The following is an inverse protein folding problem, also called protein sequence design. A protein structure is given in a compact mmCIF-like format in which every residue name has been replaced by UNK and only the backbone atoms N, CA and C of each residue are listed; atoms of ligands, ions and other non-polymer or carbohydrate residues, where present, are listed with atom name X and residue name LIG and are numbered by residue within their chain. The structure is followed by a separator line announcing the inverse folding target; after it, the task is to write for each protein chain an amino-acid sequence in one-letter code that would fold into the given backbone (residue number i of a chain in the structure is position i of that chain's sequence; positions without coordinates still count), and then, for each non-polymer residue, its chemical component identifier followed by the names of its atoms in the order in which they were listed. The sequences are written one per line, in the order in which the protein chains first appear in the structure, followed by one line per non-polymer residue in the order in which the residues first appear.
data_IF_497512557960
#
_entry.id   IF_497512557960
#
_cell.length_a   1.000
_cell.length_b   1.000
_cell.length_c   1.000
_cell.angle_alpha   90.00
_cell.angle_beta   90.00
_cell.angle_gamma   90.00
#
_symmetry.space_group_name_H-M   'P 1'
#
loop_
_entity.id
_entity.type
_entity.pdbx_description
1 polymer ?
#
# COMPACT_ATOMS: atom_id res chain seq x y z
N UNK A 1 -27.20 -7.23 38.25
CA UNK A 1 -26.81 -6.58 37.06
C UNK A 1 -25.70 -6.65 36.77
N UNK A 2 -25.06 -7.22 36.02
CA UNK A 2 -23.79 -7.32 35.75
C UNK A 2 -23.29 -7.37 34.33
N UNK A 3 -22.58 -6.25 34.21
CA UNK A 3 -22.42 -5.34 32.46
C UNK A 3 -21.16 -6.33 32.37
N UNK A 4 -21.15 -7.12 31.59
CA UNK A 4 -19.96 -8.04 30.71
C UNK A 4 -19.32 -7.34 29.84
N UNK A 5 -18.44 -6.26 29.92
CA UNK A 5 -17.43 -5.58 29.18
C UNK A 5 -16.75 -6.66 28.32
N UNK A 6 -17.57 -7.02 26.94
CA UNK A 6 -16.83 -7.82 26.04
C UNK A 6 -16.21 -7.01 25.74
N UNK A 7 -14.37 -6.79 25.86
CA UNK A 7 -13.40 -6.30 25.71
C UNK A 7 -12.67 -7.21 24.10
N UNK A 8 -13.35 -7.02 22.70
CA UNK A 8 -13.24 -7.20 22.04
C UNK A 8 -11.80 -7.73 21.51
N UNK A 9 -10.80 -8.96 21.81
CA UNK A 9 -9.23 -8.30 21.70
C UNK A 9 -9.26 -8.88 20.02
N UNK A 10 -8.75 -7.38 18.80
CA UNK A 10 -8.30 -7.22 18.23
C UNK A 10 -7.36 -8.38 17.77
N UNK A 11 -7.52 -8.94 16.74
CA UNK A 11 -6.30 -10.26 16.40
C UNK A 11 -5.41 -9.23 15.73
N UNK A 12 -4.24 -9.23 15.94
CA UNK A 12 -3.40 -7.97 15.54
C UNK A 12 -2.60 -8.77 14.27
N UNK A 13 -2.05 -8.02 13.51
CA UNK A 13 -1.92 -9.14 12.11
C UNK A 13 -0.69 -9.75 12.58
N UNK A 14 0.21 -10.52 12.66
CA UNK A 14 1.47 -11.09 12.61
C UNK A 14 2.30 -10.65 11.31
N UNK A 15 3.02 -9.99 11.82
CA UNK A 15 4.05 -9.48 10.82
C UNK A 15 5.24 -9.78 11.01
N UNK A 16 6.18 -10.14 9.27
CA UNK A 16 7.60 -10.78 9.43
C UNK A 16 8.13 -9.93 8.42
N UNK A 17 9.52 -9.71 8.51
CA UNK A 17 10.04 -9.10 7.28
C UNK A 17 11.47 -9.85 7.16
N UNK A 18 11.59 -9.98 5.52
CA UNK A 18 12.82 -10.39 5.17
C UNK A 18 13.80 -9.64 4.51
N UNK A 19 14.85 -9.65 4.30
CA UNK A 19 16.21 -10.08 5.43
C UNK A 19 15.38 -9.37 6.66
N UNK A 20 15.84 -10.07 8.00
CA UNK A 20 15.89 -10.14 9.12
C UNK A 20 16.85 -8.95 9.67
N UNK A 21 18.42 -9.06 8.80
CA UNK A 21 19.09 -8.28 9.10
C UNK A 21 19.41 -7.20 7.74
N UNK A 22 19.79 -6.73 7.64
CA UNK A 22 19.95 -5.77 6.09
C UNK A 22 21.83 -5.64 5.98
N UNK A 23 22.50 -5.76 5.28
CA UNK A 23 23.77 -5.98 4.65
C UNK A 23 24.26 -4.32 3.84
N UNK A 24 23.36 -4.37 2.84
CA UNK A 24 23.48 -3.07 1.93
C UNK A 24 22.87 -1.72 1.95
N UNK A 25 22.10 -1.88 3.14
CA UNK A 25 21.33 -0.85 3.25
C UNK A 25 21.32 -0.52 4.82
N UNK A 26 20.65 0.57 5.49
CA UNK A 26 20.75 0.79 6.57
C UNK A 26 19.37 0.59 7.23
N UNK A 27 18.62 -0.62 7.07
CA UNK A 27 17.50 -0.38 7.69
C UNK A 27 17.39 -1.52 9.34
N UNK A 28 15.96 -1.11 9.79
CA UNK A 28 15.54 -2.00 10.82
C UNK A 28 14.19 -3.11 10.37
N UNK A 29 14.91 -4.28 10.57
CA UNK A 29 13.59 -5.13 9.83
C UNK A 29 12.67 -4.60 11.64
N UNK A 30 12.68 -4.26 12.65
CA UNK A 30 11.36 -4.13 13.42
C UNK A 30 10.99 -3.19 13.37
N UNK A 31 11.65 -1.59 12.54
CA UNK A 31 10.91 -0.58 12.37
C UNK A 31 9.75 -0.77 11.20
N UNK A 32 10.39 -1.46 10.19
CA UNK A 32 9.44 -2.09 9.01
C UNK A 32 8.59 -2.46 9.47
N UNK A 33 8.42 -3.49 10.75
CA UNK A 33 7.31 -4.53 11.34
C UNK A 33 6.18 -3.45 11.62
N UNK A 34 6.92 -2.56 12.25
CA UNK A 34 6.14 -1.93 13.41
C UNK A 34 4.93 -0.67 12.14
N UNK A 35 5.40 -0.24 11.53
CA UNK A 35 4.62 0.57 10.57
C UNK A 35 3.57 -0.27 9.75
N UNK A 36 3.87 -1.25 9.18
CA UNK A 36 3.22 -2.09 8.41
C UNK A 36 2.35 -2.52 9.57
N UNK A 37 1.95 -2.86 10.79
CA UNK A 37 1.49 -3.66 11.76
C UNK A 37 0.50 -2.54 12.18
N UNK A 38 0.75 -1.52 12.36
CA UNK A 38 -0.02 -0.21 12.32
C UNK A 38 -0.87 0.19 11.51
N UNK A 39 -0.17 0.22 10.28
CA UNK A 39 -1.46 0.09 8.97
C UNK A 39 -2.11 -1.01 9.08
N UNK A 40 -1.97 -2.39 9.43
CA UNK A 40 -2.92 -3.21 9.21
C UNK A 40 -4.13 -3.22 10.20
N UNK A 41 -3.59 -2.66 11.16
CA UNK A 41 -4.69 -2.28 12.55
C UNK A 41 -5.49 -1.21 12.49
N UNK A 42 -5.14 -0.28 11.77
CA UNK A 42 -5.98 0.66 11.01
C UNK A 42 -6.77 0.19 9.49
N UNK A 43 -6.28 -0.72 9.43
CA UNK A 43 -7.13 -1.31 7.75
C UNK A 43 -8.39 -2.74 8.47
N UNK A 44 -7.68 -2.91 9.91
CA UNK A 44 -8.81 -4.02 10.43
C UNK A 44 -8.05 -5.40 9.44
N UNK A 45 -7.07 -5.47 9.32
CA UNK A 45 -6.36 -6.74 8.72
C UNK A 45 -5.57 -7.45 9.36
N UNK A 46 -6.18 -8.78 9.41
CA UNK A 46 -6.15 -10.24 10.84
C UNK A 46 -4.77 -10.36 10.01
N UNK A 47 -4.60 -11.00 8.73
CA UNK A 47 -4.31 -11.89 7.97
C UNK A 47 -2.86 -12.10 8.36
N UNK A 48 -2.07 -13.02 8.30
CA UNK A 48 -0.46 -12.80 8.63
C UNK A 48 -0.03 -12.31 6.93
N UNK A 49 1.11 -10.89 7.71
CA UNK A 49 1.70 -10.17 6.25
C UNK A 49 3.28 -10.76 7.20
N UNK A 50 3.46 -10.65 5.21
CA UNK A 50 4.80 -10.84 4.88
C UNK A 50 5.97 -9.83 4.26
N UNK A 51 7.12 -9.16 4.52
CA UNK A 51 7.31 -7.91 3.87
C UNK A 51 8.66 -8.36 3.14
N UNK A 52 8.83 -8.24 1.95
CA UNK A 52 10.10 -8.51 1.56
C UNK A 52 10.92 -8.02 1.03
N UNK A 53 12.01 -7.72 1.60
CA UNK A 53 12.71 -6.44 0.72
C UNK A 53 14.01 -6.79 0.42
N UNK A 54 14.33 -6.64 -1.37
CA UNK A 54 15.00 -6.65 -2.16
C UNK A 54 15.93 -5.35 -2.08
N UNK A 55 17.14 -5.35 -1.06
CA UNK A 55 18.57 -4.51 -0.69
C UNK A 55 18.85 -4.21 -1.79
N UNK A 56 19.05 -5.05 -2.73
CA UNK A 56 20.10 -4.96 -3.71
C UNK A 56 19.91 -4.20 -5.09
N UNK A 57 18.83 -3.66 -5.02
CA UNK A 57 17.90 -2.75 -6.46
C UNK A 57 17.31 -1.31 -5.67
N UNK A 58 18.19 -0.42 -5.98
CA UNK A 58 17.56 1.06 -5.51
C UNK A 58 16.67 1.46 -6.43
N UNK A 59 15.29 0.61 -6.50
CA UNK A 59 14.11 1.08 -7.21
C UNK A 59 13.20 1.12 -6.48
N UNK A 60 12.52 2.10 -7.12
CA UNK A 60 10.88 2.64 -5.85
C UNK A 60 9.75 1.77 -6.21
N UNK A 61 10.25 0.59 -6.32
CA UNK A 61 9.33 -0.48 -6.88
C UNK A 61 8.61 -1.17 -5.85
N UNK A 62 7.19 -1.39 -5.61
CA UNK A 62 6.42 -2.16 -4.47
C UNK A 62 5.38 -3.44 -5.27
N UNK A 63 4.85 -4.11 -5.01
CA UNK A 63 3.76 -5.23 -5.35
C UNK A 63 3.28 -6.02 -4.26
N UNK A 64 2.60 -6.45 -4.47
CA UNK A 64 1.53 -7.10 -3.28
C UNK A 64 1.14 -8.98 -4.05
N UNK A 65 1.50 -9.55 -3.17
CA UNK A 65 0.98 -11.12 -3.83
C UNK A 65 0.27 -11.49 -2.76
N UNK A 66 -1.13 -12.40 -2.67
CA UNK A 66 -1.87 -12.96 -1.72
C UNK A 66 -2.19 -14.25 -2.14
N UNK A 67 -1.29 -15.05 -1.13
CA UNK A 67 -1.74 -16.63 -1.25
C UNK A 67 -3.04 -17.32 -0.42
N UNK A 68 -3.97 -17.48 -1.58
CA UNK A 68 -5.11 -17.89 -0.88
C UNK A 68 -6.40 -16.43 -1.33
N UNK A 69 -7.57 -17.01 -0.79
CA UNK A 69 -8.82 -15.98 -0.88
C UNK A 69 -8.92 -16.10 0.73
N UNK A 70 -8.97 -17.32 1.48
CA UNK A 70 -9.42 -17.15 2.99
C UNK A 70 -8.72 -15.99 3.99
N UNK A 71 -9.34 -15.72 5.08
CA UNK A 71 -8.87 -15.13 5.88
C UNK A 71 -7.82 -15.54 6.81
N UNK A 72 -6.89 -16.63 6.10
CA UNK A 72 -6.09 -17.01 6.51
C UNK A 72 -4.44 -16.90 5.96
N UNK A 73 -5.39 -16.63 4.43
CA UNK A 73 -4.33 -16.07 3.74
C UNK A 73 -3.10 -15.24 4.04
N UNK A 74 -2.28 -15.53 3.45
CA UNK A 74 -1.06 -14.74 3.76
C UNK A 74 -0.69 -13.62 2.75
N UNK A 75 -0.56 -12.28 3.11
CA UNK A 75 -0.03 -10.91 2.15
C UNK A 75 1.39 -11.18 1.79
N UNK A 76 1.52 -11.31 1.10
CA UNK A 76 3.02 -10.81 0.73
C UNK A 76 3.56 -9.51 0.11
N UNK A 77 3.86 -8.51 0.92
CA UNK A 77 4.64 -6.89 0.70
C UNK A 77 5.60 -6.87 -0.09
N UNK A 78 6.11 -7.03 -1.17
CA UNK A 78 7.37 -7.02 -2.02
C UNK A 78 7.72 -5.52 -2.07
N UNK A 79 9.12 -4.96 -2.06
CA UNK A 79 9.73 -3.99 -1.83
C UNK A 79 11.11 -3.66 -1.86
N UNK A 80 11.57 -3.08 -3.62
CA UNK A 80 12.65 -3.03 -3.45
C UNK A 80 13.42 -1.50 -2.74
N UNK A 81 14.79 -1.82 -2.17
CA UNK A 81 15.43 -0.82 -1.28
C UNK A 81 14.66 0.37 -1.50
N UNK A 82 14.83 1.37 -2.92
CA UNK A 82 14.36 2.76 -2.99
C UNK A 82 13.01 2.92 -2.72
N UNK A 83 12.38 1.77 -2.29
CA UNK A 83 10.91 2.69 -2.17
C UNK A 83 10.69 2.72 -0.68
N UNK A 84 11.79 2.26 0.22
CA UNK A 84 11.47 2.85 1.66
C UNK A 84 12.77 3.66 2.21
N UNK A 85 13.90 4.13 0.92
CA UNK A 85 14.61 5.22 1.33
C UNK A 85 14.47 6.47 1.14
N UNK A 86 15.15 7.13 2.17
CA UNK A 86 15.40 8.68 2.79
C UNK A 86 16.35 9.06 0.97
N UNK A 87 15.05 10.07 0.41
CA UNK A 87 15.37 10.53 -1.02
C UNK A 87 16.94 11.08 -0.74
N UNK A 88 17.45 12.01 0.40
CA UNK A 88 18.25 12.92 0.69
C UNK A 88 19.68 12.18 1.08
N UNK A 89 19.04 11.21 1.33
CA UNK A 89 20.23 10.08 1.96
C UNK A 89 20.34 9.05 1.93
N UNK A 90 20.85 8.81 0.57
CA UNK A 90 20.31 6.81 -0.05
C UNK A 90 20.81 6.04 1.08
N UNK A 91 20.42 4.83 0.57
CA UNK A 91 20.77 3.55 1.59
C UNK A 91 20.06 3.65 3.20
N UNK A 92 19.81 4.91 3.51
CA UNK A 92 19.20 5.18 4.94
C UNK A 92 17.34 4.92 4.74
N UNK A 93 16.90 4.47 5.78
CA UNK A 93 15.48 4.00 6.28
C UNK A 93 14.95 5.57 6.14
N UNK A 94 13.38 5.28 5.48
CA UNK A 94 12.54 6.81 6.22
C UNK A 94 11.20 6.56 5.94
N UNK A 95 10.75 6.57 7.22
CA UNK A 95 9.28 5.99 7.93
C UNK A 95 8.52 6.60 6.92
N UNK A 96 8.45 7.97 6.71
CA UNK A 96 7.46 8.64 5.80
C UNK A 96 7.47 7.35 4.44
N UNK A 97 8.11 7.20 4.01
CA UNK A 97 8.38 6.79 2.81
C UNK A 97 8.09 5.36 2.65
N UNK A 98 8.49 4.77 3.66
CA UNK A 98 7.85 3.00 3.77
C UNK A 98 6.49 3.50 4.01
N UNK A 99 5.39 4.37 5.12
CA UNK A 99 4.40 4.34 5.43
C UNK A 99 3.51 4.76 4.04
N UNK A 100 3.76 5.20 2.79
CA UNK A 100 3.57 5.60 1.33
C UNK A 100 3.83 4.28 0.90
N UNK A 101 4.51 4.02 0.82
CA UNK A 101 4.75 2.99 -0.24
C UNK A 101 4.40 1.41 -0.15
N UNK A 102 4.58 1.02 1.33
CA UNK A 102 3.87 -0.40 1.67
C UNK A 102 2.69 0.24 2.38
N UNK A 103 2.10 1.10 2.90
CA UNK A 103 0.33 1.39 3.26
C UNK A 103 -0.26 1.47 1.82
N UNK A 104 0.50 1.64 0.28
CA UNK A 104 -0.37 1.63 -0.59
C UNK A 104 -0.41 0.20 -1.09
N UNK A 105 -0.02 -0.75 -1.13
CA UNK A 105 0.22 -2.28 -1.83
C UNK A 105 -0.95 -3.02 -0.71
N UNK A 106 -0.36 -2.92 0.92
CA UNK A 106 -1.65 -3.28 2.09
C UNK A 106 -3.24 -2.48 1.60
N UNK A 107 -3.57 -1.41 1.03
CA UNK A 107 -4.47 -1.03 0.96
C UNK A 107 -5.26 -2.06 -0.53
N UNK A 108 -3.99 -2.15 -1.62
CA UNK A 108 -4.41 -3.27 -2.59
C UNK A 108 -4.43 -4.36 -2.16
N UNK A 109 -3.74 -5.11 -1.86
CA UNK A 109 -3.92 -6.37 -0.58
C UNK A 109 -5.42 -6.46 -0.35
N UNK A 110 -5.86 -5.41 0.89
CA UNK A 110 -7.34 -5.47 1.27
C UNK A 110 -8.35 -5.30 0.36
N UNK A 111 -8.47 -4.52 -0.74
CA UNK A 111 -8.67 -4.23 -1.67
C UNK A 111 -9.10 -5.32 -2.33
N UNK A 112 -8.74 -6.27 -3.16
CA UNK A 112 -8.49 -7.73 -3.37
C UNK A 112 -9.34 -8.48 -2.76
N UNK A 113 -9.65 -8.54 -1.06
CA UNK A 113 -10.16 -9.48 -0.44
C UNK A 113 -11.66 -8.95 -0.52
N UNK A 114 -11.92 -7.71 -1.21
CA UNK A 114 -13.45 -7.12 -1.40
C UNK A 114 -14.02 -8.21 -2.54
N UNK A 115 -14.84 -8.44 -2.54
CA UNK A 115 -15.64 -8.99 -3.91
C UNK A 115 -16.13 -8.39 -5.43
N UNK A 116 -15.77 -7.02 -5.15
CA UNK A 116 -15.75 -6.10 -6.33
C UNK A 116 -14.54 -5.84 -6.81
N UNK A 117 -13.37 -6.63 -6.07
CA UNK A 117 -12.38 -6.78 -6.79
C UNK A 117 -12.12 -7.89 -7.65
N UNK A 118 -12.53 -8.70 -7.67
CA UNK A 118 -12.49 -10.33 -8.09
C UNK A 118 -11.94 -10.24 -9.26
N UNK A 119 -12.25 -9.30 -10.02
CA UNK A 119 -11.92 -9.51 -11.87
C UNK A 119 -10.34 -8.45 -11.53
N UNK A 120 -10.14 -8.24 -10.42
CA UNK A 120 -8.80 -7.01 -10.61
C UNK A 120 -7.20 -8.10 -11.15
N UNK A 121 -6.92 -7.84 -11.87
CA UNK A 121 -5.34 -8.75 -12.51
C UNK A 121 -4.49 -8.69 -11.24
N UNK A 122 -3.36 -9.62 -11.12
CA UNK A 122 -2.31 -9.77 -10.29
C UNK A 122 -1.49 -8.51 -10.16
N UNK A 123 -0.61 -7.73 -9.39
CA UNK A 123 -0.10 -6.55 -9.70
C UNK A 123 0.84 -6.27 -10.70
N UNK A 124 1.59 -7.60 -11.30
CA UNK A 124 2.46 -7.75 -11.90
C UNK A 124 2.08 -7.75 -13.44
N UNK A 125 0.51 -7.52 -13.68
CA UNK A 125 -0.05 -7.83 -15.26
C UNK A 125 -0.49 -6.74 -14.89
N UNK A 126 -0.83 -5.94 -13.97
CA UNK A 126 -1.29 -4.84 -13.67
C UNK A 126 -1.22 -3.71 -15.30
N UNK A 127 -1.73 -3.15 -16.16
CA UNK A 127 -1.08 -2.15 -16.95
C UNK A 127 -0.59 -1.04 -16.34
N UNK A 128 0.11 0.18 -17.29
CA UNK A 128 0.57 1.06 -16.39
C UNK A 128 -0.47 2.29 -16.03
N UNK A 129 -1.59 1.99 -16.84
CA UNK A 129 -2.98 2.76 -16.58
C UNK A 129 -3.43 2.45 -15.61
N UNK A 130 -4.11 1.00 -15.27
CA UNK A 130 -4.34 0.35 -14.17
C UNK A 130 -3.70 0.72 -13.01
N UNK A 131 -2.20 0.39 -12.79
CA UNK A 131 -1.52 0.89 -11.95
C UNK A 131 -1.43 2.37 -11.50
N UNK A 132 -1.41 2.85 -12.36
CA UNK A 132 -0.75 4.47 -11.71
C UNK A 132 -2.85 5.04 -11.00
N UNK A 133 -4.06 4.79 -11.71
CA UNK A 133 -5.02 4.56 -11.37
C UNK A 133 -5.73 4.40 -9.94
N UNK A 134 -4.99 3.07 -9.14
CA UNK A 134 -5.28 2.22 -8.58
C UNK A 134 -4.22 2.92 -7.65
N UNK A 135 -2.78 3.15 -7.98
CA UNK A 135 -1.89 3.92 -6.89
C UNK A 135 -2.64 5.17 -6.60
N UNK A 136 -3.21 6.26 -7.41
CA UNK A 136 -3.68 7.44 -7.25
C UNK A 136 -4.63 7.28 -5.70
N UNK A 137 -5.71 6.20 -6.35
CA UNK A 137 -6.59 5.78 -5.13
C UNK A 137 -6.15 5.12 -3.79
N UNK A 138 -5.64 4.78 -3.43
CA UNK A 138 -4.73 4.17 -2.62
C UNK A 138 -3.88 5.40 -1.90
N UNK A 139 -3.71 6.25 -2.87
CA UNK A 139 -2.57 6.99 -2.02
C UNK A 139 -3.55 8.37 -1.35
N UNK A 140 -4.65 8.46 -2.04
CA UNK A 140 -6.17 9.32 -1.14
C UNK A 140 -6.41 8.78 0.19
N UNK A 141 -6.51 7.46 -0.29
CA UNK A 141 -7.47 6.96 1.09
C UNK A 141 -6.04 7.27 2.44
N UNK A 142 -4.34 6.62 2.27
CA UNK A 142 -3.48 6.96 2.75
C UNK A 142 -3.32 8.64 3.13
N UNK A 143 -3.54 9.26 2.84
CA UNK A 143 -3.95 10.68 2.91
C UNK A 143 -4.69 11.34 3.98
N UNK A 144 -6.40 10.45 4.05
CA UNK A 144 -7.48 11.03 4.81
C UNK A 144 -7.21 9.94 6.03
N UNK A 145 -6.45 9.32 6.20
CA UNK A 145 -5.73 8.19 6.74
C UNK A 145 -4.90 8.33 7.91
N UNK A 146 -4.52 9.99 7.60
CA UNK A 146 -3.15 11.11 7.80
C UNK A 146 -1.88 10.50 7.75
N UNK A 147 -1.62 9.55 6.89
CA UNK A 147 -0.57 9.26 6.71
C UNK A 147 0.49 10.36 5.87
N UNK A 148 1.38 11.15 5.80
CA UNK A 148 1.80 12.12 4.74
C UNK A 148 2.15 11.79 3.84
N UNK A 149 1.37 12.01 2.67
CA UNK A 149 1.38 11.73 1.41
C UNK A 149 1.58 13.17 0.42
N UNK A 150 2.03 13.68 -0.23
CA UNK A 150 2.31 14.47 -1.19
C UNK A 150 1.40 14.80 -2.69
N UNK A 151 0.25 15.05 -2.15
CA UNK A 151 -1.15 15.35 -3.14
C UNK A 151 -0.60 15.73 -4.44
N UNK A 152 0.19 16.81 -4.14
CA UNK A 152 0.59 17.55 -6.24
C UNK A 152 1.87 16.55 -6.63
N UNK A 153 2.63 15.98 -6.23
CA UNK A 153 3.53 14.96 -6.85
C UNK A 153 2.36 13.74 -7.37
N UNK A 154 1.71 13.27 -6.58
CA UNK A 154 0.75 12.59 -6.89
C UNK A 154 -0.21 12.88 -8.17
N UNK A 155 -0.68 14.24 -8.29
CA UNK A 155 -1.19 14.37 -9.32
C UNK A 155 -0.53 14.57 -10.82
N UNK A 156 0.79 15.15 -10.28
CA UNK A 156 1.55 15.31 -11.46
C UNK A 156 1.90 13.53 -11.85
N UNK A 157 2.49 12.90 -11.51
CA UNK A 157 2.35 11.37 -11.77
C UNK A 157 1.18 10.83 -12.53
N UNK A 158 -0.40 11.06 -12.04
CA UNK A 158 -1.61 10.82 -12.77
C UNK A 158 -1.05 11.60 -13.96
N UNK A 159 -1.30 12.95 -14.23
CA UNK A 159 -1.07 13.74 -15.50
C UNK A 159 0.37 12.98 -16.31
N UNK A 160 1.34 12.55 -16.07
CA UNK A 160 2.31 12.18 -16.48
C UNK A 160 1.78 10.47 -17.25
N UNK A 161 0.91 10.05 -16.76
CA UNK A 161 0.38 9.08 -17.62
C UNK A 161 -0.93 9.09 -18.40
N UNK A 162 -1.67 10.14 -17.91
CA UNK A 162 -3.22 10.22 -18.38
C UNK A 162 -3.44 11.69 -19.92
N UNK A 163 -2.33 12.69 -19.40
CA UNK A 163 -2.46 13.95 -20.23
C UNK A 163 -2.44 14.93 -19.23
N UNK A 164 -1.99 15.95 -19.80
CA UNK A 164 -2.33 17.70 -19.12
C UNK A 164 -3.43 18.46 -19.29
N UNK A 165 -4.51 17.96 -18.85
CA UNK A 165 -6.31 18.62 -18.97
C UNK A 165 -6.69 18.58 -18.22
N UNK A 166 -7.70 19.29 -18.07
CA UNK A 166 -8.55 19.28 -17.04
C UNK A 166 -9.70 18.14 -16.74
N UNK A 167 -9.92 17.26 -17.79
CA UNK A 167 -10.62 16.01 -17.49
C UNK A 167 -9.54 14.86 -16.68
N UNK A 168 -8.01 14.81 -17.38
CA UNK A 168 -7.19 13.91 -15.95
C UNK A 168 -7.32 14.93 -14.60
N UNK A 169 -7.36 15.86 -14.81
CA UNK A 169 -7.67 16.17 -13.24
C UNK A 169 -8.50 16.34 -12.04
N UNK A 170 -9.64 16.31 -13.09
CA UNK A 170 -10.99 15.39 -12.70
C UNK A 170 -11.40 14.24 -12.42
N UNK A 171 -10.67 13.80 -13.07
CA UNK A 171 -10.66 11.69 -12.95
C UNK A 171 -8.96 11.87 -11.58
N UNK A 172 -8.43 12.45 -11.49
CA UNK A 172 -7.22 12.35 -10.36
C UNK A 172 -7.86 12.83 -9.14
N UNK A 173 -9.10 13.76 -8.78
CA UNK A 173 -10.02 14.44 -7.97
C UNK A 173 -10.82 13.18 -7.48
N UNK A 174 -11.35 12.97 -7.99
CA UNK A 174 -12.52 11.80 -7.81
C UNK A 174 -11.58 10.39 -7.54
N UNK A 175 -10.71 9.66 -7.77
CA UNK A 175 -10.03 8.91 -7.53
C UNK A 175 -9.70 9.09 -6.07
N UNK A 176 -9.20 10.43 -5.92
CA UNK A 176 -8.36 10.77 -4.44
C UNK A 176 -8.85 10.69 -3.27
N UNK A 177 -10.20 11.30 -3.59
CA UNK A 177 -11.36 11.64 -2.59
C UNK A 177 -12.07 10.49 -2.12
N UNK A 178 -12.12 9.50 -3.33
CA UNK A 178 -13.59 8.37 -3.13
C UNK A 178 -12.97 7.57 -1.49
N UNK A 179 -13.43 7.09 -1.48
CA UNK A 179 -13.24 5.85 -0.36
C UNK A 179 -13.71 4.32 -0.46
N UNK A 180 -14.63 4.38 -1.74
CA UNK A 180 -15.37 3.33 -1.93
C UNK A 180 -15.79 2.96 -3.22
N UNK A 181 -14.50 2.49 -4.36
CA UNK A 181 -14.46 2.35 -5.30
C UNK A 181 -14.25 0.66 -5.89
N UNK A 182 -15.01 0.10 -6.49
CA UNK A 182 -14.38 -0.95 -7.11
C UNK A 182 -13.46 -1.38 -8.02
N UNK A 183 -13.03 -2.34 -8.47
CA UNK A 183 -11.84 -1.97 -9.80
C UNK A 183 -12.58 -1.53 -10.72
N UNK A 184 -13.63 -2.14 -10.98
CA UNK A 184 -14.15 -1.51 -12.57
C UNK A 184 -14.61 0.11 -12.70
N UNK A 185 -14.59 0.55 -11.80
CA UNK A 185 -14.05 2.16 -11.66
C UNK A 185 -13.07 2.45 -11.75
N UNK A 186 -11.85 2.10 -11.21
CA UNK A 186 -10.12 2.22 -11.40
C UNK A 186 -10.53 2.14 -12.66
N UNK A 187 -10.41 0.40 -12.94
CA UNK A 187 -9.69 0.01 -14.21
C UNK A 187 -10.16 0.90 -15.67
N UNK A 188 -12.20 1.38 -15.37
CA UNK A 188 -12.22 2.43 -16.67
C UNK A 188 -11.81 3.51 -16.27
N UNK A 189 -11.36 4.00 -15.19
CA UNK A 189 -10.82 5.38 -15.24
C UNK A 189 -11.50 6.06 -14.52
N UNK A 190 -12.42 6.03 -13.52
CA UNK A 190 -13.62 6.18 -13.11
C UNK A 190 -14.73 6.84 -13.53
#
# INVERSE_FOLDING_TARGET
MSDVSTASTASTAKVTVSPEEFTFVKFEAGEIAAIVAELAERLEIANPIRVVVNETTPLAKVYEEIDGTSSDATITLHAESGALEDRQHPMSFSAPAAQESLGRILLRAHDRMRPDFADAPADLDLTLAENAAWDTYCAGRLARMGVEVNQQRWRYNHRNRFGFNDDVDQRFDRLWSADDLGWSDIATGG
#
